data_IF_012976034154
#
_entry.id   IF_012976034154
#
_cell.length_a   1.000
_cell.length_b   1.000
_cell.length_c   1.000
_cell.angle_alpha   90.00
_cell.angle_beta   90.00
_cell.angle_gamma   90.00
#
_symmetry.space_group_name_H-M   'P 1'
#
loop_
_entity.id
_entity.type
_entity.pdbx_description
1 polymer ?
#
# COMPACT_ATOMS: atom_id res chain seq x y z
N UNK A 1 34.89 17.10 -15.20
CA UNK A 1 33.37 17.40 -15.52
C UNK A 1 33.22 15.94 -16.24
N UNK A 2 32.77 14.78 -15.05
CA UNK A 2 31.92 13.37 -14.86
C UNK A 2 30.97 13.45 -15.90
N UNK A 3 30.84 12.83 -17.16
CA UNK A 3 29.21 13.01 -17.90
C UNK A 3 28.41 12.23 -16.83
N UNK A 4 27.35 13.08 -16.70
CA UNK A 4 26.22 12.31 -15.52
C UNK A 4 25.27 11.40 -16.73
N UNK A 5 25.82 10.57 -15.62
CA UNK A 5 25.13 9.21 -16.73
C UNK A 5 23.59 9.11 -16.75
N UNK A 6 22.54 9.95 -17.20
CA UNK A 6 21.52 9.66 -17.54
C UNK A 6 21.29 8.11 -17.20
N UNK A 7 20.67 8.10 -15.66
CA UNK A 7 19.62 6.79 -14.89
C UNK A 7 18.65 6.38 -15.53
N UNK A 8 18.54 5.59 -16.41
CA UNK A 8 17.78 4.66 -16.42
C UNK A 8 17.06 3.11 -15.91
N UNK A 9 15.94 3.25 -15.46
CA UNK A 9 15.29 2.71 -14.45
C UNK A 9 15.73 0.96 -15.63
N UNK A 10 15.68 0.34 -14.37
CA UNK A 10 15.82 -1.72 -14.88
C UNK A 10 14.53 -1.86 -15.23
N UNK A 11 15.08 -2.95 -16.38
CA UNK A 11 13.86 -2.89 -17.81
C UNK A 11 12.81 -3.83 -17.04
N UNK A 12 12.51 -3.97 -15.82
CA UNK A 12 11.74 -4.60 -14.77
C UNK A 12 10.75 -3.61 -14.07
N UNK A 13 11.43 -2.78 -13.95
CA UNK A 13 10.49 -1.69 -13.19
C UNK A 13 9.00 -1.09 -13.72
N UNK A 14 9.14 -0.92 -15.30
CA UNK A 14 7.76 -0.42 -15.89
C UNK A 14 7.00 -1.54 -15.67
N UNK A 15 7.56 -2.54 -15.96
CA UNK A 15 6.44 -3.87 -15.64
C UNK A 15 6.17 -4.12 -14.45
N UNK A 16 6.89 -3.82 -13.65
CA UNK A 16 6.31 -3.61 -12.07
C UNK A 16 5.04 -2.66 -11.76
N UNK A 17 5.27 -1.60 -12.66
CA UNK A 17 4.35 -0.43 -11.99
C UNK A 17 2.77 -1.37 -13.03
N UNK A 18 3.01 -1.44 -14.04
CA UNK A 18 2.25 -2.29 -15.24
C UNK A 18 1.19 -3.25 -14.28
N UNK A 19 2.23 -3.98 -13.66
CA UNK A 19 1.65 -5.14 -13.13
C UNK A 19 0.92 -4.67 -11.62
N UNK A 20 0.98 -3.42 -11.28
CA UNK A 20 0.72 -3.20 -9.91
C UNK A 20 -0.84 -2.23 -10.41
N UNK A 21 -0.28 -1.99 -11.61
CA UNK A 21 -1.54 -0.46 -12.00
C UNK A 21 -2.89 -1.94 -12.22
N UNK A 22 -2.52 -2.96 -13.44
CA UNK A 22 -3.49 -3.84 -13.77
C UNK A 22 -4.00 -4.39 -12.81
N UNK A 23 -3.27 -4.96 -12.16
CA UNK A 23 -4.02 -5.58 -10.42
C UNK A 23 -4.79 -4.66 -9.46
N UNK A 24 -4.72 -3.31 -8.81
CA UNK A 24 -5.56 -2.23 -8.82
C UNK A 24 -6.78 -2.06 -9.95
N UNK A 25 -6.68 -2.05 -11.14
CA UNK A 25 -7.73 -1.82 -12.19
C UNK A 25 -8.42 -3.17 -12.09
N UNK A 26 -7.74 -4.29 -11.95
CA UNK A 26 -8.97 -5.57 -11.78
C UNK A 26 -9.76 -5.87 -10.62
N UNK A 27 -9.11 -5.40 -9.40
CA UNK A 27 -9.64 -4.99 -8.31
C UNK A 27 -10.42 -3.91 -8.00
N UNK A 28 -10.60 -2.83 -8.02
CA UNK A 28 -10.95 -1.53 -7.65
C UNK A 28 -10.69 -0.87 -8.84
N UNK A 29 -11.76 -0.78 -9.99
CA UNK A 29 -11.99 -0.26 -11.28
C UNK A 29 -12.34 1.14 -11.16
N UNK A 30 -13.18 1.56 -10.10
CA UNK A 30 -13.82 2.76 -10.03
C UNK A 30 -12.35 3.68 -9.42
N UNK A 31 -11.46 3.02 -8.43
CA UNK A 31 -10.45 4.18 -8.37
C UNK A 31 -9.54 4.22 -9.07
N UNK A 32 -9.17 3.38 -10.54
CA UNK A 32 -8.41 3.47 -11.54
C UNK A 32 -9.33 4.84 -12.54
N UNK A 33 -10.85 4.66 -12.28
CA UNK A 33 -11.59 5.27 -13.43
C UNK A 33 -11.55 7.27 -12.65
N UNK A 34 -11.66 6.85 -11.40
CA UNK A 34 -11.61 8.84 -10.62
C UNK A 34 -10.06 9.15 -10.82
N UNK A 35 -9.03 8.44 -10.14
CA UNK A 35 -7.74 8.93 -10.92
C UNK A 35 -7.46 9.07 -12.28
N UNK A 36 -7.85 8.93 -13.48
CA UNK A 36 -7.81 9.21 -14.69
C UNK A 36 -8.71 9.99 -15.32
N UNK A 37 -9.74 10.47 -14.24
CA UNK A 37 -10.14 11.36 -14.64
C UNK A 37 -10.19 12.61 -14.34
N UNK A 38 -9.18 12.75 -13.05
CA UNK A 38 -8.48 13.89 -12.63
C UNK A 38 -7.50 14.25 -13.39
N UNK A 39 -6.62 13.09 -13.41
CA UNK A 39 -5.33 13.56 -14.09
C UNK A 39 -5.46 14.05 -15.61
N UNK A 40 -6.61 13.69 -16.11
CA UNK A 40 -7.17 13.92 -17.59
C UNK A 40 -7.65 15.93 -17.44
N UNK A 41 -8.07 16.04 -16.52
CA UNK A 41 -8.29 17.41 -16.10
C UNK A 41 -7.43 18.38 -15.75
N UNK A 42 -6.13 18.08 -14.87
CA UNK A 42 -4.92 19.21 -14.92
C UNK A 42 -4.49 18.87 -15.88
N UNK A 43 -3.85 17.95 -16.65
CA UNK A 43 -3.82 17.87 -17.94
C UNK A 43 -4.01 19.03 -19.15
N UNK A 44 -5.27 18.57 -19.32
CA UNK A 44 -6.09 19.45 -19.95
C UNK A 44 -5.47 21.47 -19.53
N UNK A 45 -5.77 21.64 -18.11
CA UNK A 45 -5.46 22.74 -17.98
C UNK A 45 -4.02 23.36 -18.07
N UNK A 46 -3.23 22.41 -17.94
CA UNK A 46 -2.12 22.55 -18.26
C UNK A 46 -1.02 22.67 -19.82
N UNK A 47 -1.71 22.10 -20.89
CA UNK A 47 -1.97 22.53 -21.78
C UNK A 47 -2.87 23.42 -22.67
N UNK A 48 -3.57 23.84 -21.63
CA UNK A 48 -4.66 25.18 -22.18
C UNK A 48 -3.69 26.48 -22.17
N UNK A 49 -2.82 26.52 -20.67
CA UNK A 49 -2.05 27.76 -20.62
C UNK A 49 -0.71 28.10 -21.53
N UNK A 50 -0.64 29.19 -22.20
CA UNK A 50 0.03 29.65 -23.38
C UNK A 50 1.79 29.73 -22.55
N UNK A 51 2.18 28.63 -22.89
CA UNK A 51 4.22 28.90 -22.72
C UNK A 51 5.20 29.94 -21.89
N UNK A 52 5.00 30.91 -21.65
CA UNK A 52 5.93 31.94 -20.90
C UNK A 52 5.85 31.37 -19.38
N UNK A 53 4.43 31.12 -18.79
CA UNK A 53 4.56 30.74 -17.18
C UNK A 53 3.62 29.34 -16.61
N UNK A 54 4.02 28.30 -17.75
CA UNK A 54 3.40 27.41 -17.68
C UNK A 54 3.82 26.19 -16.49
N UNK A 55 5.26 26.16 -15.95
CA UNK A 55 5.33 25.27 -14.64
C UNK A 55 4.92 25.71 -13.31
N UNK A 56 4.56 27.00 -12.73
CA UNK A 56 4.15 27.23 -11.67
C UNK A 56 3.03 27.43 -11.74
N UNK A 57 2.16 27.75 -12.59
CA UNK A 57 0.75 27.65 -13.24
C UNK A 57 -0.37 26.39 -13.11
N UNK A 58 0.45 25.50 -13.38
CA UNK A 58 -0.20 24.02 -13.95
C UNK A 58 -0.69 23.71 -11.65
N UNK A 59 0.54 23.34 -11.20
CA UNK A 59 0.34 23.29 -9.74
C UNK A 59 -0.47 24.07 -8.85
N UNK A 60 -0.69 24.74 -9.19
CA UNK A 60 -1.75 25.92 -8.49
C UNK A 60 -2.96 25.60 -9.13
N UNK A 61 -3.38 24.76 -9.43
CA UNK A 61 -5.45 24.50 -10.08
C UNK A 61 -5.96 23.83 -8.88
N UNK A 62 -7.09 24.10 -9.03
CA UNK A 62 -7.94 23.38 -8.25
C UNK A 62 -8.06 22.08 -9.11
N UNK A 63 -7.58 21.43 -10.19
CA UNK A 63 -7.86 20.16 -10.93
C UNK A 63 -6.56 19.54 -9.83
N UNK A 64 -5.22 20.16 -9.72
CA UNK A 64 -4.40 19.95 -9.08
C UNK A 64 -4.19 19.45 -7.72
N UNK A 65 -5.13 20.47 -7.31
CA UNK A 65 -5.44 20.15 -5.44
C UNK A 65 -6.40 19.35 -5.50
N UNK A 66 -7.19 18.92 -5.89
CA UNK A 66 -8.20 17.67 -6.64
C UNK A 66 -7.62 16.54 -6.44
N UNK A 67 -6.50 16.13 -7.27
CA UNK A 67 -5.58 14.79 -7.61
C UNK A 67 -4.80 15.16 -5.94
N UNK A 68 -4.11 15.56 -5.50
CA UNK A 68 -3.45 15.79 -4.05
C UNK A 68 -4.19 15.10 -3.13
N UNK A 69 -5.56 15.91 -3.17
CA UNK A 69 -6.54 15.03 -2.27
C UNK A 69 -7.06 13.53 -2.61
N UNK A 70 -6.71 12.71 -3.33
CA UNK A 70 -6.67 11.16 -3.19
C UNK A 70 -5.39 10.94 -2.82
N UNK A 71 -3.90 11.22 -2.28
CA UNK A 71 -3.60 11.11 -1.36
C UNK A 71 -2.66 10.11 -1.61
N UNK A 72 -1.62 9.22 -0.94
CA UNK A 72 -0.80 8.54 -1.07
C UNK A 72 -1.30 7.14 -1.95
N UNK A 73 -2.13 6.64 -1.64
CA UNK A 73 -3.28 5.60 -3.01
C UNK A 73 -2.86 5.82 -3.84
N UNK A 74 -2.72 6.82 -4.67
CA UNK A 74 -2.81 7.16 -5.99
C UNK A 74 -0.93 6.81 -6.56
N UNK A 75 -0.17 6.92 -5.22
CA UNK A 75 1.32 6.46 -5.95
C UNK A 75 1.36 5.55 -6.77
N UNK A 76 0.98 4.37 -7.28
CA UNK A 76 0.88 3.58 -8.18
C UNK A 76 0.82 4.10 -9.38
N UNK A 77 -0.38 4.69 -9.35
CA UNK A 77 -1.23 5.20 -11.14
C UNK A 77 -0.15 6.32 -11.16
N UNK A 78 0.23 7.48 -10.33
CA UNK A 78 1.58 8.10 -10.95
C UNK A 78 3.02 7.40 -11.31
N UNK A 79 3.01 6.63 -10.76
CA UNK A 79 4.59 5.81 -11.04
C UNK A 79 4.01 5.12 -12.82
N UNK A 80 2.90 4.08 -12.65
CA UNK A 80 2.19 4.30 -14.12
C UNK A 80 2.64 4.72 -15.48
N UNK A 81 1.88 6.01 -14.95
CA UNK A 81 1.87 6.84 -16.15
C UNK A 81 3.62 7.50 -16.22
N UNK A 82 4.31 7.96 -15.38
CA UNK A 82 6.24 8.03 -15.31
C UNK A 82 6.18 7.11 -16.13
N UNK A 83 6.37 5.78 -15.46
CA UNK A 83 6.63 4.95 -17.00
C UNK A 83 6.24 4.65 -18.14
N UNK A 84 5.56 4.95 -18.70
CA UNK A 84 4.99 5.38 -20.09
C UNK A 84 5.39 6.40 -20.55
N UNK A 85 6.39 7.05 -20.22
CA UNK A 85 6.65 8.52 -20.97
C UNK A 85 5.34 9.28 -21.54
N UNK A 86 4.24 9.15 -20.54
CA UNK A 86 2.66 9.60 -20.83
C UNK A 86 2.74 10.92 -20.20
N UNK A 87 3.70 11.97 -19.84
CA UNK A 87 3.19 13.40 -19.03
C UNK A 87 4.54 14.36 -19.11
N UNK A 88 4.17 15.52 -18.87
CA UNK A 88 4.52 16.28 -18.11
C UNK A 88 5.59 16.44 -16.68
N UNK A 89 6.50 15.82 -17.02
CA UNK A 89 7.42 15.48 -15.05
C UNK A 89 7.24 16.31 -14.12
N UNK A 90 6.12 17.21 -14.02
CA UNK A 90 6.04 18.43 -12.82
C UNK A 90 4.83 17.96 -11.87
N UNK A 91 4.52 16.59 -12.10
CA UNK A 91 3.09 16.09 -11.49
C UNK A 91 4.15 15.77 -10.63
N UNK A 92 5.23 15.27 -9.95
CA UNK A 92 4.89 14.22 -8.92
C UNK A 92 5.52 15.64 -7.96
N UNK A 93 4.41 15.85 -7.23
CA UNK A 93 4.46 16.26 -5.79
C UNK A 93 5.11 15.86 -4.18
N UNK A 94 5.68 16.76 -3.70
CA UNK A 94 6.39 16.13 -2.19
C UNK A 94 5.24 15.98 -1.52
N UNK A 95 3.82 16.59 -1.82
CA UNK A 95 2.72 16.03 -1.09
C UNK A 95 2.18 14.93 -1.16
N UNK A 96 2.44 14.12 -2.08
CA UNK A 96 1.80 12.62 -2.53
C UNK A 96 2.83 11.72 -1.37
N UNK A 97 4.14 11.77 -1.21
CA UNK A 97 5.22 10.74 -0.72
C UNK A 97 5.89 11.42 0.18
N UNK A 98 5.62 10.98 1.46
CA UNK A 98 6.99 11.97 2.75
C UNK A 98 8.14 11.77 2.40
N UNK A 99 8.46 10.15 1.90
CA UNK A 99 9.85 9.88 1.42
C UNK A 99 11.22 10.79 1.15
N UNK A 100 12.10 10.67 1.82
CA UNK A 100 12.86 12.15 1.23
C UNK A 100 13.46 11.42 -0.01
N UNK A 101 13.73 9.99 -0.27
CA UNK A 101 14.49 9.53 -1.23
C UNK A 101 13.62 9.72 -2.76
N UNK A 102 12.48 9.79 -2.72
CA UNK A 102 11.40 10.33 -4.18
C UNK A 102 11.31 11.89 -4.10
N UNK A 103 12.18 12.86 -3.29
CA UNK A 103 12.43 13.85 -3.55
C UNK A 103 12.80 14.61 -4.78
N UNK A 104 12.80 14.94 -5.49
CA UNK A 104 13.52 15.88 -7.01
C UNK A 104 14.42 16.59 -6.29
N UNK A 105 15.50 16.83 -6.18
CA UNK A 105 16.09 17.60 -6.18
C UNK A 105 16.34 19.14 -7.59
N UNK A 106 16.51 20.47 -6.83
CA UNK A 106 15.97 21.28 -7.66
C UNK A 106 16.72 21.75 -8.88
N UNK A 107 18.01 20.37 -8.90
CA UNK A 107 18.32 21.17 -9.95
C UNK A 107 18.50 19.85 -10.88
N UNK A 108 17.65 18.78 -10.76
CA UNK A 108 18.01 17.52 -10.78
C UNK A 108 16.80 17.50 -12.44
N UNK A 109 17.36 17.10 -13.73
CA UNK A 109 16.66 16.95 -14.44
C UNK A 109 15.40 16.16 -14.64
N UNK A 110 14.42 16.74 -14.91
CA UNK A 110 13.03 15.90 -14.26
C UNK A 110 12.92 14.46 -15.31
N UNK A 111 13.51 13.98 -16.06
CA UNK A 111 13.56 13.26 -16.46
C UNK A 111 14.41 11.72 -16.13
N UNK A 112 15.35 12.29 -15.20
CA UNK A 112 16.35 11.36 -14.39
C UNK A 112 15.44 11.46 -13.03
N UNK A 113 14.52 12.14 -13.13
CA UNK A 113 13.87 12.34 -11.43
C UNK A 113 12.38 10.96 -11.53
N UNK A 114 11.88 10.95 -12.94
CA UNK A 114 11.19 10.11 -13.63
C UNK A 114 11.68 8.82 -13.69
N UNK A 115 12.93 8.82 -13.97
CA UNK A 115 13.34 7.30 -14.14
C UNK A 115 13.45 6.69 -12.75
N UNK A 116 14.00 7.42 -11.94
CA UNK A 116 14.15 7.31 -10.59
C UNK A 116 13.16 7.09 -9.57
N UNK A 117 12.06 7.65 -9.66
CA UNK A 117 10.97 7.60 -8.74
C UNK A 117 10.14 6.24 -9.51
N UNK A 118 10.59 5.72 -10.35
CA UNK A 118 9.56 4.56 -11.30
C UNK A 118 10.82 3.12 -10.61
N UNK A 119 12.28 3.53 -10.57
CA UNK A 119 12.71 2.66 -10.07
C UNK A 119 12.50 2.18 -8.85
N UNK A 120 12.30 3.49 -7.85
CA UNK A 120 12.22 3.27 -6.78
C UNK A 120 11.33 2.67 -5.59
N UNK A 121 10.31 3.18 -6.92
CA UNK A 121 8.81 2.25 -6.83
C UNK A 121 8.80 0.67 -6.52
N UNK A 122 9.62 0.19 -7.97
CA UNK A 122 9.87 -0.82 -8.42
C UNK A 122 10.82 -1.68 -6.56
N UNK A 123 11.63 -1.11 -6.42
CA UNK A 123 12.32 -1.85 -5.50
C UNK A 123 11.53 -1.93 -4.25
N UNK A 124 10.43 -0.65 -3.70
CA UNK A 124 9.40 -1.10 -2.82
C UNK A 124 8.82 -2.11 -2.96
N UNK A 125 8.04 -2.24 -4.05
CA UNK A 125 7.05 -3.43 -4.20
C UNK A 125 7.81 -4.60 -4.21
N UNK A 126 8.80 -4.94 -4.34
CA UNK A 126 9.83 -6.16 -4.26
C UNK A 126 9.85 -6.20 -2.40
N UNK A 127 9.81 -5.15 -1.80
CA UNK A 127 10.18 -5.38 -0.19
C UNK A 127 8.58 -5.64 0.21
N UNK A 128 7.41 -5.00 -0.52
CA UNK A 128 6.32 -5.07 -0.44
C UNK A 128 5.58 -6.49 -0.15
N UNK A 129 6.25 -7.22 -1.63
CA UNK A 129 5.47 -8.39 -2.02
C UNK A 129 5.87 -9.42 -0.91
N UNK A 130 7.69 -9.31 -0.43
CA UNK A 130 8.35 -10.23 0.65
C UNK A 130 7.26 -10.30 1.65
N UNK A 131 7.23 -8.48 2.58
CA UNK A 131 7.01 -8.80 3.80
C UNK A 131 5.38 -9.13 3.69
N UNK A 132 4.22 -8.61 3.12
CA UNK A 132 3.09 -9.57 2.88
C UNK A 132 2.64 -10.83 3.28
N UNK A 133 3.89 -11.65 2.30
CA UNK A 133 3.82 -13.22 2.10
C UNK A 133 4.68 -13.58 3.90
N UNK A 134 5.37 -13.07 4.10
CA UNK A 134 5.85 -13.21 5.38
C UNK A 134 4.75 -13.12 6.27
N UNK A 135 4.25 -12.12 6.12
CA UNK A 135 3.00 -11.76 6.96
C UNK A 135 1.60 -12.53 6.85
N UNK A 136 1.61 -13.38 5.91
CA UNK A 136 0.46 -14.02 5.56
C UNK A 136 0.70 -15.66 5.75
N UNK A 137 2.04 -15.91 5.87
CA UNK A 137 2.70 -16.57 6.62
C UNK A 137 2.72 -16.88 8.29
N UNK A 138 2.73 -15.34 8.63
CA UNK A 138 2.35 -15.77 10.37
C UNK A 138 0.91 -15.70 10.41
N UNK A 139 0.26 -15.44 9.54
CA UNK A 139 -1.76 -15.80 9.86
C UNK A 139 -1.71 -17.07 9.57
N UNK A 140 -1.15 -18.03 8.50
CA UNK A 140 -1.54 -19.40 8.57
C UNK A 140 -0.90 -20.07 9.56
N UNK A 141 -0.01 -19.92 10.53
CA UNK A 141 0.34 -20.60 11.46
C UNK A 141 -0.38 -19.97 12.52
N UNK A 142 -0.84 -19.05 12.72
CA UNK A 142 -2.01 -18.69 13.84
C UNK A 142 -2.90 -18.49 13.51
N UNK A 143 -3.46 -19.07 12.63
CA UNK A 143 -5.18 -19.01 12.16
C UNK A 143 -6.10 -20.32 13.40
N UNK A 144 -5.69 -20.36 14.36
CA UNK A 144 -6.18 -21.05 15.31
C UNK A 144 -6.29 -19.69 16.62
N UNK A 145 -5.63 -19.12 16.50
CA UNK A 145 -5.92 -17.64 17.49
C UNK A 145 -6.65 -17.04 17.59
N UNK A 146 -7.26 -16.48 18.54
CA UNK A 146 -8.16 -15.63 18.12
C UNK A 146 -8.28 -14.34 19.04
N UNK A 147 -6.93 -14.00 19.00
CA UNK A 147 -6.33 -12.69 19.78
C UNK A 147 -5.92 -12.02 18.11
N UNK A 148 -6.19 -10.86 18.00
CA UNK A 148 -5.96 -9.65 17.43
C UNK A 148 -4.05 -9.75 17.51
N UNK A 149 -3.71 -9.75 18.49
CA UNK A 149 -2.17 -9.53 19.49
C UNK A 149 -1.30 -10.41 18.46
N UNK A 150 -1.50 -11.74 17.89
CA UNK A 150 -1.12 -12.54 17.18
C UNK A 150 -0.45 -12.65 15.58
N UNK A 151 -1.20 -11.22 15.15
CA UNK A 151 -0.98 -10.97 13.61
C UNK A 151 -0.89 -9.36 13.91
N UNK A 152 -0.69 -8.76 15.18
CA UNK A 152 -0.49 -7.30 15.28
C UNK A 152 0.63 -6.85 15.86
N UNK A 153 1.62 -7.73 16.44
CA UNK A 153 2.66 -7.87 17.48
C UNK A 153 3.77 -8.66 16.98
N UNK A 154 3.70 -8.88 15.46
CA UNK A 154 5.01 -9.64 15.00
C UNK A 154 5.67 -8.59 14.09
N UNK A 155 7.28 -8.99 13.79
CA UNK A 155 7.89 -8.16 13.20
C UNK A 155 7.29 -8.20 11.67
N UNK A 156 6.93 -8.97 11.15
CA UNK A 156 6.49 -8.59 9.76
C UNK A 156 5.17 -7.53 9.58
N UNK A 157 4.30 -7.49 10.36
CA UNK A 157 3.70 -6.40 11.09
C UNK A 157 3.94 -4.91 10.68
N UNK A 158 5.14 -5.00 12.13
CA UNK A 158 5.67 -3.64 11.64
C UNK A 158 6.76 -3.03 10.76
N UNK A 159 7.48 -4.16 9.52
CA UNK A 159 8.10 -3.67 9.06
C UNK A 159 7.10 -3.23 7.68
N UNK A 160 5.99 -3.50 7.67
CA UNK A 160 5.36 -3.27 6.90
C UNK A 160 4.29 -1.90 7.59
N UNK A 161 4.00 -1.79 8.34
CA UNK A 161 3.95 -0.31 9.11
C UNK A 161 5.33 0.91 9.08
N UNK A 162 6.12 0.45 9.05
CA UNK A 162 7.38 1.12 8.48
C UNK A 162 7.19 1.64 6.82
N UNK A 163 6.19 0.76 5.76
CA UNK A 163 6.39 1.84 4.66
C UNK A 163 5.30 2.66 5.21
N UNK A 164 4.53 2.75 5.91
CA UNK A 164 3.78 3.86 5.82
C UNK A 164 2.81 4.16 4.37
N UNK A 165 2.13 4.68 4.10
CA UNK A 165 1.06 5.40 3.12
C UNK A 165 1.35 5.12 1.65
N UNK A 166 2.74 4.80 1.51
CA UNK A 166 3.04 4.92 0.21
C UNK A 166 2.84 3.00 -0.24
N UNK A 167 1.96 2.15 0.50
CA UNK A 167 1.92 0.68 0.27
C UNK A 167 0.20 0.49 0.29
N UNK A 168 -0.84 1.47 0.53
CA UNK A 168 -1.71 1.40 0.91
C UNK A 168 -2.78 0.91 -0.29
N UNK A 169 -1.96 1.08 -1.83
CA UNK A 169 -2.86 0.70 -2.97
C UNK A 169 -2.67 -1.00 -3.19
N UNK A 170 -0.91 -1.61 -2.83
CA UNK A 170 -0.84 -3.14 -2.77
C UNK A 170 -1.58 -3.68 -1.74
N UNK A 171 -1.53 -3.17 -0.56
CA UNK A 171 -2.31 -3.75 0.19
C UNK A 171 -3.48 -3.95 0.39
N UNK A 172 -4.60 -2.81 -0.46
CA UNK A 172 -5.62 -2.80 -0.76
C UNK A 172 -5.94 -3.73 -1.51
N UNK A 173 -5.29 -3.80 -2.77
CA UNK A 173 -4.98 -5.34 -3.27
C UNK A 173 -5.00 -6.49 -3.26
N UNK A 174 -3.99 -7.15 -1.86
CA UNK A 174 -4.35 -7.76 -0.98
C UNK A 174 -5.65 -7.91 -0.21
N UNK A 175 -5.96 -7.20 0.37
CA UNK A 175 -7.31 -6.90 1.24
C UNK A 175 -8.54 -7.41 0.22
N UNK A 176 -8.60 -7.22 -0.93
CA UNK A 176 -9.45 -7.48 -1.85
C UNK A 176 -9.79 -9.38 -2.22
N UNK A 177 -8.83 -9.78 -2.21
CA UNK A 177 -8.45 -11.36 -2.38
C UNK A 177 -8.58 -12.14 -1.15
N UNK A 178 -8.19 -11.09 -0.06
CA UNK A 178 -8.17 -12.11 1.04
C UNK A 178 -8.79 -11.25 2.40
N UNK A 179 -10.07 -10.83 2.67
CA UNK A 179 -10.91 -10.14 3.16
C UNK A 179 -11.19 -11.00 4.66
N UNK A 180 -10.33 -12.18 4.81
CA UNK A 180 -10.75 -12.91 5.89
C UNK A 180 -9.33 -12.11 7.19
N UNK A 181 -8.42 -11.67 6.36
CA UNK A 181 -7.11 -11.58 7.25
C UNK A 181 -7.18 -9.50 8.25
N UNK A 182 -6.37 -9.42 8.68
CA UNK A 182 -6.19 -8.22 9.25
C UNK A 182 -5.78 -6.71 8.80
N UNK A 183 -5.63 -6.75 7.24
CA UNK A 183 -5.78 -5.83 6.55
C UNK A 183 -6.18 -4.65 6.93
N UNK A 184 -7.34 -4.38 7.09
CA UNK A 184 -8.09 -3.10 7.97
C UNK A 184 -7.79 -2.70 9.01
N UNK A 185 -6.76 -3.29 10.36
CA UNK A 185 -6.44 -2.59 11.54
C UNK A 185 -5.16 -2.32 10.83
N UNK A 186 -3.94 -2.84 9.70
CA UNK A 186 -2.87 -2.46 9.33
C UNK A 186 -3.21 -0.98 8.48
N UNK A 187 -4.15 -1.26 7.43
CA UNK A 187 -4.30 0.05 6.46
C UNK A 187 -4.62 1.20 7.70
N UNK A 188 -5.75 1.03 8.91
CA UNK A 188 -6.06 2.04 9.83
C UNK A 188 -4.77 2.16 10.53
N UNK A 189 -3.92 1.72 11.00
CA UNK A 189 -3.20 2.21 11.83
C UNK A 189 -1.49 3.02 10.76
N UNK A 190 -1.38 2.68 9.53
CA UNK A 190 -0.55 2.90 8.32
C UNK A 190 -1.13 4.80 8.37
N UNK A 191 -2.78 4.83 7.94
CA UNK A 191 -3.22 6.31 8.06
C UNK A 191 -3.57 7.18 8.93
N UNK A 192 -3.67 6.18 10.07
CA UNK A 192 -4.16 7.21 10.97
C UNK A 192 -3.11 7.23 12.13
N UNK A 193 -1.85 6.75 11.92
CA UNK A 193 -0.88 6.77 13.35
C UNK A 193 -1.33 5.87 14.50
N UNK A 194 -2.27 5.20 14.78
CA UNK A 194 -2.61 4.49 15.72
C UNK A 194 -3.54 3.35 15.25
N UNK A 195 -3.90 2.29 16.21
CA UNK A 195 -5.14 1.21 16.02
C UNK A 195 -5.96 1.59 16.07
N UNK A 196 -6.84 1.02 15.83
CA UNK A 196 -8.62 1.37 15.52
C UNK A 196 -8.93 1.09 17.00
N UNK A 197 -8.67 0.22 17.21
CA UNK A 197 -9.06 -0.38 18.86
C UNK A 197 -10.69 -1.02 19.14
N UNK A 198 -10.92 -1.62 18.01
CA UNK A 198 -12.45 -2.04 18.18
C UNK A 198 -12.56 -3.70 18.78
N UNK A 199 -13.30 -3.51 19.79
CA UNK A 199 -13.42 -4.70 20.28
C UNK A 199 -13.94 -6.23 19.61
N UNK A 200 -14.90 -5.53 18.86
CA UNK A 200 -15.76 -6.59 17.59
C UNK A 200 -15.75 -5.84 16.35
N UNK A 201 -15.32 -6.45 15.39
CA UNK A 201 -15.21 -5.85 13.75
C UNK A 201 -16.08 -7.07 12.75
N UNK A 202 -17.03 -6.29 12.27
CA UNK A 202 -17.73 -7.03 11.23
C UNK A 202 -16.97 -6.78 10.05
N UNK A 203 -15.79 -7.86 9.72
CA UNK A 203 -14.95 -8.08 8.53
C UNK A 203 -15.63 -7.23 7.19
N UNK A 204 -16.89 -8.00 6.58
CA UNK A 204 -17.57 -7.76 5.36
C UNK A 204 -17.99 -6.02 5.61
N UNK A 205 -18.26 -5.12 6.47
CA UNK A 205 -18.05 -3.79 6.87
C UNK A 205 -17.05 -3.07 6.95
N UNK A 206 -16.30 -3.79 7.65
CA UNK A 206 -14.66 -2.74 7.29
C UNK A 206 -14.10 -3.08 6.07
N UNK A 207 -14.57 -3.90 5.42
CA UNK A 207 -13.95 -3.95 3.76
C UNK A 207 -14.59 -2.96 3.06
N UNK A 208 -15.90 -3.07 2.98
CA UNK A 208 -16.67 -2.42 2.20
C UNK A 208 -16.43 -0.57 2.27
N UNK A 209 -16.59 -0.54 3.63
CA UNK A 209 -15.87 1.08 3.82
C UNK A 209 -13.91 1.01 3.43
N UNK A 210 -13.16 0.28 3.43
CA UNK A 210 -12.27 0.80 3.34
C UNK A 210 -12.32 1.10 1.46
N UNK A 211 -12.82 -0.39 0.92
CA UNK A 211 -12.86 -0.39 -0.66
C UNK A 211 -13.90 1.30 -1.08
N UNK A 212 -14.69 1.68 -0.03
CA UNK A 212 -15.47 2.97 -1.07
C UNK A 212 -14.68 4.17 -0.71
N UNK A 213 -13.69 3.82 0.74
CA UNK A 213 -13.05 5.36 0.57
C UNK A 213 -11.65 5.10 -0.43
N UNK A 214 -11.08 3.90 -0.54
CA UNK A 214 -10.15 3.39 -1.86
C UNK A 214 -10.44 4.15 -3.22
N UNK A 215 -11.78 3.82 -3.61
CA UNK A 215 -12.50 4.29 -4.68
C UNK A 215 -13.07 5.50 -5.26
N UNK A 216 -13.24 5.94 -4.04
CA UNK A 216 -13.90 7.56 -4.60
C UNK A 216 -13.74 8.31 -3.04
N UNK A 217 -13.14 8.03 -2.20
CA UNK A 217 -12.87 9.04 -1.01
C UNK A 217 -11.48 9.92 -1.20
N UNK A 218 -11.37 10.90 -0.49
CA UNK A 218 -9.97 11.83 -0.28
C UNK A 218 -9.52 11.15 0.77
N UNK A 219 -7.91 11.12 1.05
CA UNK A 219 -7.01 10.68 1.65
C UNK A 219 -7.67 11.00 3.31
N UNK A 220 -8.45 12.37 3.26
CA UNK A 220 -8.37 12.55 4.74
C UNK A 220 -9.76 12.05 5.03
N UNK A 221 -10.47 11.67 4.20
CA UNK A 221 -11.85 11.19 4.44
C UNK A 221 -11.66 9.34 4.30
N UNK A 222 -10.30 9.04 5.31
CA UNK A 222 -10.07 7.44 5.79
C UNK A 222 -11.37 6.92 6.70
N UNK A 223 -11.34 6.22 7.02
CA UNK A 223 -12.58 5.50 8.06
C UNK A 223 -11.84 5.69 9.28
N UNK A 224 -12.37 6.83 9.79
CA UNK A 224 -11.49 6.59 11.52
C UNK A 224 -12.05 5.92 12.79
N UNK A 225 -13.19 5.43 12.43
CA UNK A 225 -14.12 4.25 13.22
C UNK A 225 -14.95 4.02 12.20
N UNK A 226 -15.20 2.41 12.50
CA UNK A 226 -15.93 1.87 11.94
C UNK A 226 -17.19 1.56 13.01
N UNK A 227 -17.64 2.87 13.36
CA UNK A 227 -18.87 2.83 14.42
C UNK A 227 -20.01 1.27 14.35
N UNK A 228 -19.52 0.50 15.18
CA UNK A 228 -20.50 -0.66 15.67
C UNK A 228 -21.76 -0.17 15.72
N UNK A 229 -22.22 -0.08 14.54
CA UNK A 229 -24.01 -0.32 14.16
C UNK A 229 -24.28 -1.64 14.56
N UNK A 230 -23.94 -2.00 15.80
CA UNK A 230 -24.63 -2.86 16.68
C UNK A 230 -26.41 -2.17 17.07
N UNK A 231 -26.79 -2.22 16.10
CA UNK A 231 -28.88 -2.17 16.14
C UNK A 231 -28.53 -3.43 16.67
N UNK A 232 -28.56 -4.03 17.93
CA UNK A 232 -29.51 -4.81 18.80
C UNK A 232 -30.30 -4.20 18.44
N UNK A 233 -30.93 -5.74 17.67
CA UNK A 233 -33.04 -5.01 17.90
C UNK A 233 -32.70 -5.67 19.22
N UNK A 234 -33.27 -4.52 20.26
CA UNK A 234 -33.82 -4.36 21.23
C UNK A 234 -35.39 -5.11 20.67
N UNK A 235 -35.24 -6.55 20.78
CA UNK A 235 -36.23 -7.14 20.98
C UNK A 235 -36.96 -6.92 22.25
N UNK A 236 -37.87 -6.25 22.22
CA UNK A 236 -39.06 -5.81 23.38
C UNK A 236 -39.09 -6.49 24.53
N UNK A 237 -38.70 -6.41 25.11
CA UNK A 237 -39.06 -7.45 26.58
C UNK A 237 -40.08 -6.51 27.40
N UNK A 238 -41.39 -6.97 26.91
CA UNK A 238 -42.61 -6.35 27.41
C UNK A 238 -42.17 -5.13 28.50
N UNK A 239 -43.21 -3.76 27.83
CA UNK A 239 -43.55 -3.15 29.24
C UNK A 239 -44.11 -4.15 30.17
N UNK A 240 -44.34 -3.08 31.91
CA UNK A 240 -45.62 -2.68 32.00
C UNK A 240 -44.59 -1.48 32.47
N UNK A 241 -46.43 -0.35 31.90
CA UNK A 241 -46.39 0.68 32.16
C UNK A 241 -45.57 1.49 33.81
N UNK A 242 -45.21 2.52 33.38
CA UNK A 242 -45.59 3.96 33.85
C UNK A 242 -45.12 5.05 33.44
N UNK A 243 -46.01 6.31 32.92
CA UNK A 243 -45.57 7.28 32.60
C UNK A 243 -44.79 8.32 33.31
N UNK A 244 -43.69 9.21 32.80
CA UNK A 244 -43.58 10.76 32.81
C UNK A 244 -42.48 11.02 32.23
N UNK A 245 -42.45 12.29 31.45
CA UNK A 245 -42.34 13.46 31.43
C UNK A 245 -40.69 13.79 31.20
N UNK A 246 -40.18 14.45 29.91
CA UNK A 246 -39.42 15.56 29.58
C UNK A 246 -38.00 15.70 30.02
N UNK A 247 -37.57 15.93 28.84
CA UNK A 247 -36.20 17.24 28.54
C UNK A 247 -35.06 16.79 28.46
N UNK A 248 -34.23 16.68 27.24
CA UNK A 248 -33.10 16.89 27.12
C UNK A 248 -31.60 17.09 27.87
N UNK A 249 -30.49 16.66 27.84
CA UNK A 249 -29.43 17.09 27.11
C UNK A 249 -28.22 16.40 27.21
N UNK A 250 -27.01 16.68 25.85
CA UNK A 250 -25.99 16.07 25.68
C UNK A 250 -25.03 16.13 26.97
N UNK A 251 -24.29 15.37 27.50
CA UNK A 251 -22.73 15.70 27.45
C UNK A 251 -22.15 14.08 28.65
N UNK A 252 -21.02 13.74 28.24
CA UNK A 252 -19.72 13.38 29.10
C UNK A 252 -19.88 11.33 29.55
N UNK A 253 -19.88 10.54 28.87
CA UNK A 253 -19.46 9.48 29.22
C UNK A 253 -18.24 9.28 30.13
N UNK A 254 -18.07 10.08 31.16
CA UNK A 254 -17.03 10.01 32.30
C UNK A 254 -17.26 8.49 32.75
N UNK A 255 -16.03 7.77 32.43
CA UNK A 255 -16.05 6.53 32.85
C UNK A 255 -15.45 6.62 34.46
N UNK A 256 -16.77 6.25 35.49
CA UNK A 256 -16.02 6.15 36.80
C UNK A 256 -15.55 4.62 36.79
N UNK A 257 -14.49 4.30 37.14
CA UNK A 257 -14.01 2.76 37.53
C UNK A 257 -14.63 2.84 39.11
N UNK A 258 -15.60 1.74 39.55
CA UNK A 258 -15.65 1.65 40.41
C UNK A 258 -15.10 0.51 41.48
N UNK A 259 -14.78 1.05 42.47
CA UNK A 259 -13.86 0.51 43.51
C UNK A 259 -14.74 0.11 44.68
N UNK A 260 -14.70 -1.42 44.77
CA UNK A 260 -15.19 -2.65 45.86
C UNK A 260 -13.91 -2.00 46.81
N UNK A 261 -14.53 -1.92 48.68
CA UNK A 261 -13.82 -1.84 49.21
C UNK A 261 -13.14 -3.24 50.03
N UNK A 262 -11.73 -3.12 50.21
CA UNK A 262 -11.92 -4.48 51.38
C UNK A 262 -10.28 -4.65 51.45
N UNK A 263 -9.94 -4.15 52.42
CA UNK A 263 -8.41 -4.95 53.71
C UNK A 263 -6.93 -4.23 52.87
N UNK A 264 -6.83 -3.56 53.96
CA UNK A 264 -5.90 -2.34 54.19
C UNK A 264 -5.30 -3.73 55.26
N UNK A 265 -3.64 -3.60 54.86
CA UNK A 265 -2.20 -3.81 55.71
C UNK A 265 -1.11 -4.01 55.50
N UNK A 266 -0.21 -3.27 55.57
CA UNK A 266 1.25 -3.11 55.32
C UNK A 266 2.01 -3.51 54.18
N UNK A 267 2.81 -2.50 53.55
CA UNK A 267 4.13 -2.47 53.82
C UNK A 267 4.52 -1.22 52.70
N UNK A 268 4.84 -0.19 53.31
CA UNK A 268 5.57 0.85 52.63
C UNK A 268 7.09 0.40 52.19
N UNK A 269 7.20 0.15 50.73
CA UNK A 269 8.63 0.54 50.17
C UNK A 269 8.64 1.36 48.83
N UNK A 270 9.36 2.82 49.20
CA UNK A 270 9.54 3.81 48.16
C UNK A 270 9.98 3.75 46.66
N UNK A 271 8.98 3.62 45.53
CA UNK A 271 10.01 3.34 44.14
C UNK A 271 9.71 5.05 43.65
N UNK A 272 11.07 5.45 43.08
CA UNK A 272 11.37 6.53 42.39
C UNK A 272 10.23 7.06 41.25
N UNK A 273 9.97 8.15 41.16
CA UNK A 273 9.24 8.68 40.06
C UNK A 273 9.52 7.84 38.83
N UNK A 274 8.65 7.37 37.52
CA UNK A 274 9.08 6.91 36.06
C UNK A 274 8.52 8.39 35.80
N UNK A 275 9.51 8.71 34.81
CA UNK A 275 9.61 9.93 33.72
C UNK A 275 9.03 9.32 32.96
N UNK A 276 7.85 9.66 32.17
CA UNK A 276 7.00 9.81 30.99
C UNK A 276 8.03 10.47 29.72
N UNK A 277 8.58 9.57 28.61
CA UNK A 277 9.20 9.70 27.46
C UNK A 277 8.34 10.69 27.19
N UNK A 278 8.83 11.98 26.11
CA UNK A 278 8.09 13.07 24.86
C UNK A 278 7.18 11.99 23.91
N UNK A 279 6.47 12.20 23.57
CA UNK A 279 5.97 11.75 22.27
C UNK A 279 6.29 12.74 21.36
N UNK A 280 7.64 12.13 20.38
CA UNK A 280 8.00 12.80 18.99
C UNK A 280 8.21 11.47 18.37
N UNK A 281 7.42 10.73 17.92
CA UNK A 281 7.84 9.66 16.38
C UNK A 281 7.70 10.67 15.32
N UNK A 282 9.25 11.01 15.36
CA UNK A 282 9.68 11.70 13.81
C UNK A 282 9.77 10.10 13.27
N UNK A 283 9.17 10.25 12.19
CA UNK A 283 9.54 8.63 11.43
C UNK A 283 10.99 9.23 10.48
N UNK A 284 11.92 8.38 11.35
CA UNK A 284 13.11 8.54 10.47
C UNK A 284 13.34 8.39 8.94
N UNK A 285 14.24 8.59 8.18
CA UNK A 285 14.73 8.15 7.33
C UNK A 285 14.66 6.62 6.53
N UNK A 286 14.24 5.86 6.20
CA UNK A 286 14.46 4.59 5.64
C UNK A 286 16.10 4.26 5.44
N UNK A 287 16.62 4.14 6.51
CA UNK A 287 17.88 3.20 6.75
C UNK A 287 18.01 1.63 6.63
N UNK A 288 17.53 1.26 5.35
CA UNK A 288 17.96 0.42 4.73
C UNK A 288 19.50 -0.57 4.12
N UNK A 289 20.10 -0.80 5.41
CA UNK A 289 21.58 -1.18 4.86
C UNK A 289 21.27 -2.18 3.95
N UNK A 290 21.20 -1.83 2.76
CA UNK A 290 21.04 -3.00 1.37
C UNK A 290 22.23 -3.76 1.56
N UNK A 291 22.37 -5.21 1.99
CA UNK A 291 22.84 -6.22 2.35
C UNK A 291 22.57 -6.86 0.73
N UNK A 292 23.78 -6.34 -0.67
CA UNK A 292 23.40 -6.77 -1.48
C UNK A 292 23.78 -8.96 -1.41
N UNK A 293 22.98 -9.57 -2.21
CA UNK A 293 23.57 -10.87 -2.61
C UNK A 293 24.64 -10.59 -2.44
N UNK A 294 25.41 -11.62 -1.81
CA UNK A 294 27.08 -12.16 -1.93
C UNK A 294 26.95 -13.08 -3.22
N UNK A 295 27.93 -12.97 -4.10
CA UNK A 295 28.24 -13.48 -5.00
C UNK A 295 28.50 -14.57 -4.49
N UNK A 296 27.89 -16.21 -4.68
CA UNK A 296 28.26 -17.78 -4.32
C UNK A 296 29.18 -17.66 -4.86
N UNK A 297 30.21 -18.21 -4.05
CA UNK A 297 31.40 -19.02 -5.10
C UNK A 297 31.20 -20.03 -6.34
N UNK A 298 31.48 -19.71 -7.19
CA UNK A 298 31.45 -21.09 -7.80
C UNK A 298 31.57 -22.32 -7.84
N UNK A 299 30.15 -22.70 -8.37
CA UNK A 299 30.20 -24.41 -8.50
C UNK A 299 30.89 -24.73 -10.13
N UNK A 300 32.07 -25.41 -9.85
CA UNK A 300 32.67 -26.03 -11.17
C UNK A 300 31.75 -26.98 -11.72
N UNK A 301 32.06 -26.34 -13.03
CA UNK A 301 31.14 -27.09 -14.08
C UNK A 301 32.35 -27.84 -14.59
N UNK A 302 32.08 -29.45 -14.09
CA UNK A 302 32.46 -30.70 -14.64
C UNK A 302 32.02 -31.07 -15.79
N UNK A 303 32.95 -30.44 -17.07
CA UNK A 303 32.71 -30.92 -18.33
C UNK A 303 32.89 -32.58 -18.12
N UNK A 304 31.58 -33.39 -19.08
CA UNK A 304 32.11 -34.85 -19.49
C UNK A 304 32.10 -34.50 -20.91
N UNK A 305 32.98 -35.07 -21.30
CA UNK A 305 33.22 -35.65 -23.08
C UNK A 305 32.26 -36.28 -23.57
N UNK A 306 32.19 -36.59 -24.33
CA UNK A 306 31.29 -37.64 -25.48
C UNK A 306 32.23 -38.51 -25.71
N UNK A 307 31.36 -39.64 -25.56
CA UNK A 307 31.24 -41.00 -25.62
C UNK A 307 31.09 -41.40 -27.27
N UNK A 308 31.99 -41.80 -28.28
CA UNK A 308 31.48 -42.43 -30.14
C UNK A 308 31.44 -43.46 -29.45
N UNK A 309 30.52 -43.71 -29.83
CA UNK A 309 30.23 -45.70 -30.77
C UNK A 309 29.19 -45.86 -31.86
N UNK A 310 29.74 -45.82 -33.32
CA UNK A 310 29.45 -46.25 -34.19
C UNK A 310 28.60 -47.87 -34.32
N UNK A 311 27.32 -48.10 -35.28
CA UNK A 311 27.00 -49.23 -35.79
C UNK A 311 25.68 -48.99 -36.19
N UNK A 312 25.64 -48.62 -37.60
CA UNK A 312 24.71 -49.46 -38.60
C UNK A 312 23.76 -50.40 -38.47
N UNK A 313 22.48 -50.64 -38.81
CA UNK A 313 22.40 -50.41 -40.64
C UNK A 313 20.93 -50.93 -40.71
N UNK A 314 20.12 -49.80 -41.57
CA UNK A 314 19.08 -51.01 -42.38
C UNK A 314 17.65 -49.95 -42.77
N UNK A 315 17.97 -50.03 -44.52
CA UNK A 315 16.54 -49.79 -45.16
C UNK A 315 15.40 -48.91 -44.90
N UNK A 316 15.10 -48.45 -46.06
CA UNK A 316 15.11 -48.10 -47.51
C UNK A 316 13.42 -47.27 -47.97
N UNK A 317 13.48 -46.83 -48.76
CA UNK A 317 12.53 -46.72 -49.88
C UNK A 317 11.77 -44.90 -49.56
N UNK A 318 11.33 -43.93 -49.97
CA UNK A 318 10.65 -42.93 -50.34
C UNK A 318 9.77 -43.62 -51.49
N UNK A 319 9.19 -42.70 -52.44
CA UNK A 319 9.19 -41.51 -52.10
C UNK A 319 7.75 -40.37 -52.29
N UNK A 320 7.12 -39.06 -52.24
CA UNK A 320 6.53 -37.99 -52.63
C UNK A 320 6.40 -36.85 -52.58
N UNK A 321 6.66 -36.82 -53.78
CA UNK A 321 6.60 -35.19 -54.01
C UNK A 321 5.20 -34.24 -53.96
N UNK A 322 4.89 -33.19 -53.01
CA UNK A 322 4.44 -31.81 -54.34
C UNK A 322 4.30 -30.39 -53.68
N UNK A 323 4.34 -29.87 -54.24
CA UNK A 323 4.00 -28.07 -54.38
C UNK A 323 3.15 -28.07 -54.53
N UNK A 324 2.49 -26.89 -54.13
CA UNK A 324 1.56 -25.84 -55.16
C UNK A 324 0.33 -25.52 -54.65
N UNK A 325 0.27 -24.18 -54.13
CA UNK A 325 -0.69 -23.32 -54.30
C UNK A 325 -2.05 -23.28 -53.40
N UNK A 326 -2.58 -21.83 -52.58
CA UNK A 326 -3.15 -20.69 -52.75
C UNK A 326 -4.50 -20.80 -52.36
N UNK A 327 -5.28 -20.44 -51.74
CA UNK A 327 -6.50 -19.25 -51.75
C UNK A 327 -7.69 -19.53 -51.57
N UNK A 328 -8.56 -18.93 -50.82
CA UNK A 328 -9.34 -17.11 -50.73
C UNK A 328 -8.27 -16.84 -49.45
#
# INVERSE_FOLDING_TARGET
>A
METDRIFEPSREAPDSASKLYNAVYTAFPEAVTNFESKWAAVHAVCYSKTTSAQDDACIRTDEFDALKRLGPKIIPFVVFKLARDDVDQNLWDNALENDPDYRPSLDEDLRRCSSRIVELNYQRNKIVEARVEAWKKVHRENNLQSSSHAFTLCEEYFDLLEMGTSIIAPLMVEYYYNQGGYWWELLHEIIHGRKMGACMYQKPVLFEECRRFFNEGEHGQAPECIVNYVIFPMRSLREPTCATRAVAKVNNCHFQEERSPGIEAARAQQLPPIHSPPETTTAGPWRGEFLQPQPQPNQSVVRRHPVTTTSASAHAVGPGRRLIRNVP
#
